data_IF_025370428205
#
_entry.id   IF_025370428205
#
_cell.length_a   1.000
_cell.length_b   1.000
_cell.length_c   1.000
_cell.angle_alpha   90.00
_cell.angle_beta   90.00
_cell.angle_gamma   90.00
#
_symmetry.space_group_name_H-M   'P 1'
#
loop_
_entity.id
_entity.type
_entity.pdbx_description
1 polymer ?
#
# COMPACT_ATOMS: atom_id res chain seq x y z
N UNK A 1 -18.31 -81.44 -80.27
CA UNK A 1 -17.66 -82.25 -78.93
C UNK A 1 -16.04 -81.91 -79.23
N UNK A 2 -15.33 -80.93 -79.34
CA UNK A 2 -13.84 -80.81 -79.54
C UNK A 2 -13.40 -80.84 -77.71
N UNK A 3 -12.64 -81.30 -77.19
CA UNK A 3 -11.58 -80.78 -75.97
C UNK A 3 -10.73 -79.77 -76.45
N UNK A 4 -10.90 -78.99 -75.64
CA UNK A 4 -9.73 -77.72 -75.23
C UNK A 4 -8.83 -78.48 -74.72
N UNK A 5 -7.78 -78.17 -75.39
CA UNK A 5 -6.38 -78.56 -74.05
C UNK A 5 -6.20 -77.34 -73.28
N UNK A 6 -5.89 -78.63 -72.24
CA UNK A 6 -5.47 -77.95 -70.66
C UNK A 6 -4.15 -76.82 -71.52
N UNK A 7 -4.50 -75.44 -70.61
CA UNK A 7 -3.37 -74.55 -70.89
C UNK A 7 -2.38 -74.82 -69.86
N UNK A 8 -1.58 -74.79 -70.73
CA UNK A 8 -0.07 -74.61 -69.76
C UNK A 8 1.00 -73.59 -69.45
N UNK A 9 0.92 -73.95 -67.79
CA UNK A 9 1.62 -72.75 -67.07
C UNK A 9 2.51 -72.45 -67.55
N UNK A 10 2.96 -71.20 -68.25
CA UNK A 10 4.17 -70.37 -68.21
C UNK A 10 5.16 -70.64 -67.53
N UNK A 11 6.42 -70.92 -67.98
CA UNK A 11 8.09 -70.85 -67.23
C UNK A 11 7.99 -69.55 -66.19
N UNK A 12 8.13 -69.75 -65.22
CA UNK A 12 8.23 -68.06 -63.98
C UNK A 12 6.93 -67.98 -63.69
N UNK A 13 5.86 -68.29 -63.69
CA UNK A 13 4.36 -67.92 -63.29
C UNK A 13 4.58 -68.24 -61.80
N UNK A 14 5.26 -69.61 -61.63
CA UNK A 14 5.20 -70.21 -60.23
C UNK A 14 5.74 -69.27 -59.11
N UNK A 15 7.60 -68.43 -59.88
CA UNK A 15 7.97 -67.56 -58.73
C UNK A 15 7.93 -65.87 -59.26
N UNK A 16 6.60 -65.49 -60.15
CA UNK A 16 5.93 -64.19 -60.37
C UNK A 16 4.81 -64.79 -59.17
N UNK A 17 3.78 -66.06 -59.13
CA UNK A 17 2.74 -66.59 -57.87
C UNK A 17 4.00 -66.03 -56.82
N UNK A 18 4.76 -66.79 -56.45
CA UNK A 18 5.13 -66.93 -55.30
C UNK A 18 5.84 -65.43 -54.46
N UNK A 19 6.59 -65.04 -55.21
CA UNK A 19 6.77 -63.29 -55.33
C UNK A 19 5.70 -62.61 -54.64
N UNK A 20 4.85 -62.72 -55.26
CA UNK A 20 3.28 -62.04 -55.21
C UNK A 20 2.43 -62.80 -53.33
N UNK A 21 2.92 -64.02 -53.33
CA UNK A 21 2.47 -64.24 -51.83
C UNK A 21 3.60 -63.93 -50.95
N UNK A 22 4.83 -63.78 -51.19
CA UNK A 22 5.71 -63.41 -50.41
C UNK A 22 5.32 -61.68 -50.05
N UNK A 23 5.00 -61.22 -51.26
CA UNK A 23 4.58 -59.89 -51.13
C UNK A 23 3.73 -59.81 -50.00
N UNK A 24 2.57 -60.31 -49.82
CA UNK A 24 0.88 -60.43 -49.20
C UNK A 24 1.38 -60.86 -47.89
N UNK A 25 2.24 -61.62 -47.54
CA UNK A 25 2.86 -62.06 -46.12
C UNK A 25 3.72 -61.18 -45.53
N UNK A 26 4.02 -59.84 -46.17
CA UNK A 26 4.94 -58.57 -45.39
C UNK A 26 4.40 -57.46 -45.53
N UNK A 27 3.07 -57.65 -45.29
CA UNK A 27 2.19 -56.03 -44.81
C UNK A 27 2.63 -56.06 -43.40
N UNK A 28 3.58 -55.46 -43.55
CA UNK A 28 4.22 -54.64 -41.59
C UNK A 28 2.52 -53.66 -41.17
N UNK A 29 1.96 -54.82 -40.20
CA UNK A 29 0.86 -54.26 -39.50
C UNK A 29 1.91 -53.21 -39.37
N UNK A 30 1.88 -51.29 -39.34
CA UNK A 30 2.13 -50.39 -38.39
C UNK A 30 1.27 -50.56 -37.40
N UNK A 31 1.90 -50.88 -36.21
CA UNK A 31 0.69 -50.90 -34.78
C UNK A 31 1.03 -49.72 -34.53
N UNK A 32 -0.09 -48.72 -34.97
CA UNK A 32 -0.54 -47.65 -34.22
C UNK A 32 -0.93 -47.82 -33.15
N UNK A 33 -0.43 -47.01 -31.97
CA UNK A 33 -0.98 -47.30 -30.61
C UNK A 33 -2.08 -46.43 -30.57
N UNK A 34 -3.52 -47.16 -30.48
CA UNK A 34 -4.77 -46.79 -30.54
C UNK A 34 -4.47 -46.19 -29.00
N UNK A 35 -3.93 -45.32 -28.68
CA UNK A 35 -4.17 -44.52 -27.32
C UNK A 35 -5.84 -44.45 -26.70
N UNK A 36 -6.47 -45.24 -25.64
CA UNK A 36 -7.86 -45.49 -25.70
C UNK A 36 -8.52 -44.22 -25.56
N UNK A 37 -9.65 -43.76 -26.00
CA UNK A 37 -9.96 -41.73 -25.76
C UNK A 37 -10.20 -41.57 -24.62
N UNK A 38 -10.28 -42.37 -23.35
CA UNK A 38 -10.12 -41.54 -22.36
C UNK A 38 -8.51 -41.29 -21.63
N UNK A 39 -7.45 -41.91 -22.18
CA UNK A 39 -5.97 -40.88 -21.90
C UNK A 39 -6.06 -39.56 -22.46
N UNK A 40 -6.85 -39.45 -23.72
CA UNK A 40 -7.10 -38.10 -24.28
C UNK A 40 -7.42 -37.39 -23.46
N UNK A 41 -8.71 -37.70 -22.85
CA UNK A 41 -9.80 -36.73 -22.51
C UNK A 41 -8.74 -36.84 -20.57
N UNK A 42 -8.03 -37.48 -20.09
CA UNK A 42 -7.36 -37.22 -18.95
C UNK A 42 -6.33 -36.01 -19.72
N UNK A 43 -5.52 -36.22 -20.34
CA UNK A 43 -4.55 -35.50 -20.47
C UNK A 43 -5.30 -33.78 -20.81
N UNK A 44 -6.00 -33.53 -21.44
CA UNK A 44 -6.99 -32.14 -21.54
C UNK A 44 -7.16 -31.88 -20.08
N UNK A 45 -7.71 -32.21 -19.05
CA UNK A 45 -7.83 -32.28 -17.90
C UNK A 45 -6.80 -31.94 -17.19
N UNK A 46 -5.75 -32.49 -17.01
CA UNK A 46 -4.52 -32.25 -16.51
C UNK A 46 -3.79 -30.91 -17.16
N UNK A 47 -4.12 -30.82 -18.24
CA UNK A 47 -3.67 -29.47 -18.87
C UNK A 47 -4.68 -28.31 -18.28
N UNK A 48 -5.74 -28.37 -18.26
CA UNK A 48 -7.11 -27.05 -18.17
C UNK A 48 -7.00 -27.08 -16.41
N UNK A 49 -6.64 -28.19 -15.88
CA UNK A 49 -6.27 -27.71 -13.92
C UNK A 49 -5.09 -27.16 -13.64
N UNK A 50 -3.87 -27.73 -14.71
CA UNK A 50 -2.62 -27.29 -14.76
C UNK A 50 -2.49 -26.12 -14.93
N UNK A 51 -2.63 -25.32 -15.96
CA UNK A 51 -2.98 -23.82 -16.61
C UNK A 51 -3.72 -22.88 -15.25
N UNK A 52 -4.86 -23.80 -15.32
CA UNK A 52 -5.63 -22.99 -14.24
C UNK A 52 -4.83 -22.98 -12.94
N UNK A 53 -4.30 -23.72 -12.19
CA UNK A 53 -3.61 -23.94 -10.89
C UNK A 53 -2.03 -22.75 -11.09
N UNK A 54 -1.63 -22.72 -12.28
CA UNK A 54 -0.38 -21.32 -12.77
C UNK A 54 -1.04 -20.53 -12.82
N UNK A 55 -2.12 -20.46 -13.64
CA UNK A 55 -2.30 -18.84 -13.75
C UNK A 55 -3.13 -18.31 -12.42
N UNK A 56 -3.73 -19.03 -11.37
CA UNK A 56 -4.20 -18.39 -10.10
C UNK A 56 -3.19 -18.10 -9.37
N UNK A 57 -2.05 -19.11 -9.49
CA UNK A 57 -0.67 -18.75 -8.39
C UNK A 57 0.11 -17.81 -8.83
N UNK A 58 0.01 -17.24 -10.45
CA UNK A 58 0.90 -16.32 -10.55
C UNK A 58 -0.01 -14.80 -11.05
N UNK A 59 -1.13 -15.17 -11.37
CA UNK A 59 -1.97 -14.26 -11.01
C UNK A 59 -2.73 -13.54 -9.56
N UNK A 60 -2.45 -14.81 -8.50
CA UNK A 60 -2.40 -13.84 -7.75
C UNK A 60 -0.93 -12.70 -7.03
N UNK A 61 -0.11 -13.36 -7.42
CA UNK A 61 1.33 -12.70 -7.31
C UNK A 61 1.56 -11.26 -7.88
N UNK A 62 0.83 -11.77 -9.11
CA UNK A 62 0.50 -10.03 -9.64
C UNK A 62 -0.20 -9.14 -9.52
N UNK A 63 -1.49 -9.54 -8.78
CA UNK A 63 -2.38 -8.68 -8.26
C UNK A 63 -1.82 -8.12 -7.20
N UNK A 64 -1.12 -8.30 -6.23
CA UNK A 64 -0.54 -8.09 -4.89
C UNK A 64 0.70 -7.09 -4.98
N UNK A 65 1.52 -7.82 -6.35
CA UNK A 65 2.77 -6.92 -6.14
C UNK A 65 2.34 -5.46 -6.93
N UNK A 66 1.05 -5.26 -7.98
CA UNK A 66 0.26 -4.14 -8.57
C UNK A 66 -0.36 -3.13 -7.82
N UNK A 67 -1.39 -4.00 -7.04
CA UNK A 67 -1.69 -2.68 -5.97
C UNK A 67 -1.10 -2.67 -4.93
N UNK A 68 -0.12 -3.23 -4.63
CA UNK A 68 0.83 -2.53 -3.42
C UNK A 68 1.41 -1.05 -4.20
N UNK A 69 2.28 -1.08 -5.34
CA UNK A 69 2.99 -0.24 -5.60
C UNK A 69 1.99 0.77 -6.23
N UNK A 70 0.79 0.66 -6.78
CA UNK A 70 -0.44 1.85 -7.19
C UNK A 70 -1.13 2.75 -6.02
N UNK A 71 -1.07 1.56 -4.67
CA UNK A 71 -1.17 2.35 -3.42
C UNK A 71 -0.52 2.78 -3.23
N UNK A 72 0.70 2.55 -2.71
CA UNK A 72 2.34 3.45 -2.47
C UNK A 72 2.19 4.73 -3.34
N UNK A 73 2.13 4.77 -4.83
CA UNK A 73 1.97 6.06 -5.22
C UNK A 73 1.17 7.13 -4.67
N UNK A 74 -0.40 6.60 -4.79
CA UNK A 74 -1.24 7.51 -4.74
C UNK A 74 -1.07 8.37 -2.94
N UNK A 75 -0.39 7.21 -2.29
CA UNK A 75 -0.05 7.78 -1.03
C UNK A 75 0.95 8.74 -1.25
N UNK A 76 1.95 8.79 -1.83
CA UNK A 76 2.99 9.80 -1.73
C UNK A 76 2.63 11.10 -2.60
N UNK A 77 1.78 10.92 -3.88
CA UNK A 77 0.92 12.27 -4.38
C UNK A 77 0.28 13.08 -3.26
N UNK A 78 -0.80 12.15 -2.62
CA UNK A 78 -1.55 12.47 -1.65
C UNK A 78 -1.12 13.46 -0.57
N UNK A 79 0.43 13.47 -0.08
CA UNK A 79 1.29 13.46 0.89
C UNK A 79 1.52 14.99 0.34
N UNK A 80 2.06 14.95 -0.90
CA UNK A 80 2.81 16.35 -1.36
C UNK A 80 1.60 17.25 -1.75
N UNK A 81 0.60 17.19 -2.25
CA UNK A 81 -0.80 17.61 -2.20
C UNK A 81 -0.96 18.43 -1.11
N UNK A 82 -0.65 17.23 0.18
CA UNK A 82 -1.33 18.21 1.48
C UNK A 82 0.04 19.13 2.04
N UNK A 83 1.10 18.69 1.56
CA UNK A 83 2.68 19.64 1.87
C UNK A 83 2.84 20.84 1.14
N UNK A 84 1.59 20.97 -0.25
CA UNK A 84 1.61 21.96 -0.95
C UNK A 84 0.62 22.89 -0.51
N UNK A 85 -0.88 22.45 -0.39
CA UNK A 85 -2.23 22.97 0.64
C UNK A 85 -1.20 23.84 1.88
N UNK A 86 -0.45 23.01 2.93
CA UNK A 86 -0.27 23.82 3.51
C UNK A 86 0.79 25.27 3.17
N UNK A 87 1.42 24.89 2.48
CA UNK A 87 2.37 26.43 2.47
C UNK A 87 1.67 27.45 1.30
N UNK A 88 1.04 26.64 0.03
CA UNK A 88 0.28 28.04 -1.21
C UNK A 88 -1.26 28.30 -0.80
N UNK A 89 -2.03 27.50 -0.05
CA UNK A 89 -3.26 27.82 -0.36
C UNK A 89 -3.76 29.10 0.86
N UNK A 90 -5.06 29.06 1.40
CA UNK A 90 -5.72 29.92 2.18
C UNK A 90 -6.13 29.87 3.07
N UNK A 91 -6.26 30.16 3.92
CA UNK A 91 -6.72 29.81 5.66
C UNK A 91 -7.25 28.38 6.14
N UNK A 92 -8.87 28.49 5.07
CA UNK A 92 -9.57 27.33 5.46
C UNK A 92 -9.06 26.29 4.66
N UNK A 93 -8.03 26.41 3.64
CA UNK A 93 -7.69 25.06 2.68
C UNK A 93 -6.57 24.56 3.54
N UNK A 94 -6.06 25.45 4.46
CA UNK A 94 -4.38 24.81 5.35
C UNK A 94 -5.46 24.08 6.58
N UNK A 95 -6.46 24.45 7.14
CA UNK A 95 -7.21 23.94 8.05
C UNK A 95 -7.75 22.27 7.78
N UNK A 96 -8.28 22.60 6.49
CA UNK A 96 -8.86 21.17 6.10
C UNK A 96 -7.40 20.23 5.65
N UNK A 97 -6.37 20.53 4.79
CA UNK A 97 -5.14 20.30 4.85
C UNK A 97 -4.59 19.38 6.51
N UNK A 98 -4.69 20.14 7.47
CA UNK A 98 -4.07 19.69 8.87
C UNK A 98 -5.02 18.48 9.24
N UNK A 99 -6.63 18.89 9.17
CA UNK A 99 -7.19 17.63 9.46
C UNK A 99 -7.28 16.32 8.19
N UNK A 100 -7.02 16.60 7.46
CA UNK A 100 -6.66 15.40 6.40
C UNK A 100 -5.61 14.34 6.75
N UNK A 101 -4.70 15.22 7.61
CA UNK A 101 -3.14 15.21 8.07
C UNK A 101 -3.43 13.66 9.49
N UNK A 102 -4.12 14.79 10.19
CA UNK A 102 -4.28 13.65 11.61
C UNK A 102 -5.10 12.61 11.76
N UNK A 103 -5.47 12.58 10.82
CA UNK A 103 -6.57 11.64 10.27
C UNK A 103 -6.10 10.18 9.94
N UNK A 104 -5.07 10.86 9.02
CA UNK A 104 -4.03 9.64 8.54
C UNK A 104 -3.77 8.32 9.42
N UNK A 105 -3.56 7.24 8.70
CA UNK A 105 -2.97 6.56 9.47
C UNK A 105 -1.83 6.36 9.74
N UNK A 106 -0.89 6.33 8.46
CA UNK A 106 0.72 7.12 8.31
C UNK A 106 0.89 8.06 7.93
N UNK A 107 1.28 8.76 9.12
CA UNK A 107 1.70 10.59 8.64
C UNK A 107 3.11 10.65 8.80
N UNK A 108 4.35 11.05 7.93
CA UNK A 108 5.36 10.80 7.38
C UNK A 108 6.01 12.12 8.22
N UNK A 109 7.29 11.63 8.54
CA UNK A 109 8.37 12.91 9.26
C UNK A 109 8.18 14.50 8.39
N UNK A 110 7.97 14.19 6.82
CA UNK A 110 7.96 15.57 6.23
C UNK A 110 6.43 16.21 6.47
N UNK A 111 5.39 15.43 6.63
CA UNK A 111 4.00 16.01 7.42
C UNK A 111 4.09 16.32 8.77
N UNK A 112 4.77 16.11 9.47
CA UNK A 112 4.37 16.41 11.30
C UNK A 112 5.84 17.64 11.07
N UNK A 113 6.52 18.07 10.25
CA UNK A 113 7.73 18.91 10.43
C UNK A 113 6.88 20.20 9.58
N UNK A 114 6.15 19.49 8.74
CA UNK A 114 5.35 21.00 7.78
C UNK A 114 3.91 21.31 9.17
N UNK A 115 3.24 20.46 9.60
CA UNK A 115 2.83 20.91 10.53
C UNK A 115 3.49 21.99 11.94
N UNK A 116 4.58 21.26 12.75
CA UNK A 116 5.07 21.96 13.10
C UNK A 116 5.68 23.26 12.71
N UNK A 117 5.81 23.77 11.79
CA UNK A 117 6.22 24.80 10.71
C UNK A 117 5.17 25.74 10.76
N UNK A 118 3.81 25.26 10.48
CA UNK A 118 2.32 25.68 9.87
C UNK A 118 2.04 26.01 11.67
N UNK A 119 2.21 25.29 12.63
CA UNK A 119 1.95 26.01 14.24
C UNK A 119 2.25 26.69 14.51
N UNK A 120 3.66 27.13 14.22
CA UNK A 120 5.12 28.00 14.84
C UNK A 120 5.10 29.17 13.95
N UNK A 121 4.49 29.15 12.35
CA UNK A 121 5.20 30.12 11.38
C UNK A 121 3.54 30.49 10.74
N UNK A 122 2.20 29.95 10.83
CA UNK A 122 1.75 30.45 9.72
C UNK A 122 0.93 31.51 10.43
N UNK A 123 0.59 32.72 9.30
CA UNK A 123 0.51 33.96 9.57
C UNK A 123 -1.33 34.05 10.04
N UNK A 124 -1.81 32.94 9.89
CA UNK A 124 -3.26 33.11 10.05
C UNK A 124 -3.84 31.89 11.78
N UNK A 125 -4.05 32.96 13.18
CA UNK A 125 -3.70 32.26 14.28
C UNK A 125 -4.89 30.68 14.59
N UNK A 126 -5.88 30.63 13.61
CA UNK A 126 -6.54 29.80 13.63
C UNK A 126 -6.61 28.18 12.68
N UNK A 127 -4.96 28.87 11.75
CA UNK A 127 -4.28 27.61 11.19
C UNK A 127 -3.36 27.25 12.25
N UNK A 128 -2.71 28.08 12.56
CA UNK A 128 -1.65 27.48 13.81
C UNK A 128 -2.43 26.78 15.26
N UNK A 129 -3.80 27.03 15.03
CA UNK A 129 -4.70 26.55 16.56
C UNK A 129 -4.69 25.06 16.11
N UNK A 130 -5.23 24.80 14.65
CA UNK A 130 -5.46 23.87 13.96
C UNK A 130 -4.58 22.57 13.98
N UNK A 131 -3.36 23.36 13.37
CA UNK A 131 -2.36 22.74 13.77
C UNK A 131 -1.57 22.47 15.35
N UNK A 132 -2.18 22.68 16.09
CA UNK A 132 -1.62 22.17 17.78
C UNK A 132 -2.34 21.46 17.94
N UNK A 133 -3.49 21.04 17.91
CA UNK A 133 -4.78 20.37 17.61
C UNK A 133 -4.43 18.67 17.38
N UNK A 134 -4.51 19.64 15.58
CA UNK A 134 -3.68 17.53 14.77
C UNK A 134 -2.58 17.32 15.91
N UNK A 135 -1.22 17.74 16.05
CA UNK A 135 -0.31 17.13 16.33
C UNK A 135 -1.29 16.58 17.88
N UNK A 136 -1.59 17.32 18.67
CA UNK A 136 -1.90 17.03 19.95
C UNK A 136 -2.65 15.44 20.04
N UNK A 137 -3.48 15.15 18.78
CA UNK A 137 -3.98 13.97 18.47
C UNK A 137 -3.21 12.89 18.40
N UNK A 138 -2.09 13.50 17.33
CA UNK A 138 -0.58 12.32 16.98
C UNK A 138 0.29 12.35 18.08
N UNK A 139 -0.12 12.85 19.07
CA UNK A 139 1.50 13.04 20.32
C UNK A 139 1.78 10.88 20.68
N UNK A 140 0.85 10.29 20.78
CA UNK A 140 1.07 9.01 20.94
C UNK A 140 1.69 8.73 19.47
N UNK A 141 1.80 9.04 18.34
CA UNK A 141 2.02 8.27 17.11
C UNK A 141 3.85 8.02 16.85
N UNK A 142 4.34 9.58 17.48
CA UNK A 142 5.45 10.38 17.39
C UNK A 142 5.97 10.98 18.79
N UNK A 143 7.17 10.66 19.51
CA UNK A 143 7.25 11.01 20.30
C UNK A 143 8.25 12.45 20.11
N UNK A 144 8.51 12.69 18.71
CA UNK A 144 8.98 14.32 18.64
C UNK A 144 7.97 15.33 18.91
N UNK A 145 6.76 15.05 18.27
CA UNK A 145 5.51 15.50 18.59
C UNK A 145 5.27 16.62 20.08
N UNK A 146 5.78 15.80 20.92
CA UNK A 146 5.78 15.89 22.40
C UNK A 146 6.68 16.91 22.33
N UNK A 147 8.12 16.83 22.46
CA UNK A 147 9.13 17.96 22.27
C UNK A 147 8.55 19.39 21.55
N UNK A 148 8.18 19.41 20.37
CA UNK A 148 7.76 20.15 19.54
C UNK A 148 6.69 21.37 19.87
N UNK A 149 5.55 20.59 20.42
CA UNK A 149 4.49 21.00 21.04
C UNK A 149 5.29 22.09 22.72
N UNK A 150 6.04 20.81 22.92
CA UNK A 150 6.63 21.72 24.55
C UNK A 150 7.46 23.20 24.19
N UNK A 151 8.37 22.73 22.98
CA UNK A 151 9.07 24.14 22.41
C UNK A 151 8.22 25.38 21.83
N UNK A 152 6.98 25.04 21.41
CA UNK A 152 6.27 26.07 21.03
C UNK A 152 5.58 27.02 21.98
N UNK A 153 5.72 26.87 22.93
CA UNK A 153 5.17 27.51 24.43
C UNK A 153 5.95 28.82 24.34
N UNK A 154 7.14 28.71 24.17
CA UNK A 154 8.12 29.79 24.27
C UNK A 154 8.63 30.42 22.88
N UNK A 155 7.79 30.12 21.63
CA UNK A 155 7.81 30.54 20.29
C UNK A 155 6.50 31.45 20.00
N UNK A 156 5.26 31.10 20.67
CA UNK A 156 4.14 31.40 20.12
C UNK A 156 4.35 33.24 21.13
N UNK A 157 3.89 34.24 20.57
CA UNK A 157 3.92 35.23 20.65
C UNK A 157 1.84 35.63 21.48
N UNK A 158 0.98 34.83 20.54
CA UNK A 158 -0.45 34.76 20.60
C UNK A 158 -0.79 34.15 22.10
N UNK A 159 -1.48 35.27 23.13
CA UNK A 159 -1.80 34.61 24.30
C UNK A 159 -2.78 33.20 24.03
N UNK A 160 -3.45 33.29 22.99
CA UNK A 160 -4.58 32.13 22.68
C UNK A 160 -4.05 30.33 22.42
N UNK A 161 -2.66 31.63 21.79
CA UNK A 161 -2.31 29.58 21.64
C UNK A 161 -1.26 29.92 22.42
N UNK A 162 -0.62 30.00 23.32
CA UNK A 162 0.02 29.76 24.22
C UNK A 162 -0.97 29.40 25.60
N UNK A 163 -2.13 29.32 25.79
CA UNK A 163 -2.87 28.89 26.69
C UNK A 163 -3.58 27.90 26.02
N UNK A 164 -3.67 27.18 24.83
CA UNK A 164 -3.73 26.17 24.21
C UNK A 164 -2.90 25.36 24.32
N UNK A 165 -1.88 25.83 24.21
CA UNK A 165 -0.59 24.43 24.06
C UNK A 165 -0.53 24.46 25.70
N UNK A 166 -0.31 25.31 26.55
CA UNK A 166 -0.39 24.89 28.11
C UNK A 166 -1.35 23.48 28.75
N UNK A 167 -2.79 24.22 27.93
CA UNK A 167 -3.82 23.22 27.72
C UNK A 167 -3.93 21.91 27.70
N UNK A 168 -3.52 21.85 26.48
CA UNK A 168 -3.16 20.42 25.56
C UNK A 168 -1.97 19.89 26.39
N UNK A 169 -0.87 20.34 26.65
CA UNK A 169 -0.08 19.46 27.42
C UNK A 169 -0.27 19.24 28.63
N UNK A 170 -1.36 19.62 29.84
CA UNK A 170 -1.86 19.71 30.85
C UNK A 170 -2.57 18.44 30.77
N UNK A 171 -3.58 18.31 30.05
CA UNK A 171 -4.57 17.23 29.60
C UNK A 171 -4.00 16.12 28.86
N UNK A 172 -2.74 16.35 28.02
CA UNK A 172 -2.04 15.40 28.17
C UNK A 172 -1.18 14.13 28.97
N UNK A 173 -1.04 14.95 29.88
CA UNK A 173 -0.34 14.78 31.11
C UNK A 173 1.27 14.63 30.96
N UNK A 174 1.67 15.73 30.51
CA UNK A 174 2.90 15.90 29.56
C UNK A 174 3.62 16.41 30.92
N UNK A 175 4.11 15.70 31.68
CA UNK A 175 5.15 16.79 33.10
C UNK A 175 6.69 17.13 32.66
N UNK A 176 6.86 16.74 31.01
CA UNK A 176 8.12 17.75 30.92
C UNK A 176 7.86 19.00 30.30
N UNK A 177 6.45 19.35 30.45
CA UNK A 177 6.34 20.82 29.87
C UNK A 177 6.53 21.58 31.48
N UNK A 178 6.33 20.84 32.70
CA UNK A 178 6.46 21.90 33.60
C UNK A 178 7.20 22.84 34.25
N UNK A 179 8.29 22.76 33.74
CA UNK A 179 9.44 23.88 33.47
C UNK A 179 9.08 25.01 32.49
N UNK A 180 8.71 24.52 31.67
CA UNK A 180 8.49 25.69 30.79
C UNK A 180 7.00 27.21 30.96
N UNK A 181 6.10 25.96 31.63
CA UNK A 181 4.90 26.73 32.02
C UNK A 181 5.11 27.57 33.28
N UNK A 182 6.29 27.03 34.31
CA UNK A 182 6.47 27.54 35.20
C UNK A 182 7.51 28.62 34.96
N UNK A 183 8.04 28.91 34.03
CA UNK A 183 8.88 29.70 33.26
C UNK A 183 8.26 30.99 32.71
N UNK A 184 7.08 30.66 31.69
CA UNK A 184 5.42 31.47 31.56
C UNK A 184 5.08 32.38 32.49
N UNK A 185 4.91 31.09 33.53
CA UNK A 185 3.78 32.16 34.99
C UNK A 185 4.48 32.96 35.55
N UNK A 186 5.75 33.37 35.16
CA UNK A 186 6.95 34.27 36.46
C UNK A 186 7.66 35.61 35.48
N UNK A 187 7.36 35.01 34.19
CA UNK A 187 7.66 36.13 33.17
C UNK A 187 7.64 36.93 33.23
N UNK A 188 7.75 38.63 33.69
CA UNK A 188 7.12 39.82 33.71
C UNK A 188 6.23 40.26 32.17
N UNK A 189 6.94 39.54 30.99
CA UNK A 189 6.87 39.73 29.27
C UNK A 189 5.53 38.88 29.09
N UNK A 190 4.84 38.12 29.64
CA UNK A 190 4.09 37.41 29.22
C UNK A 190 2.58 38.12 29.79
N UNK A 191 1.34 37.73 28.61
CA UNK A 191 0.34 38.25 29.06
C UNK A 191 -0.23 37.95 30.16
N UNK A 192 -1.14 38.78 31.40
CA UNK A 192 -1.44 38.16 32.41
C UNK A 192 -2.69 37.32 32.32
N UNK A 193 -3.41 37.14 31.26
CA UNK A 193 -4.36 35.86 31.44
C UNK A 193 -3.50 34.87 30.92
N UNK A 194 -2.66 34.52 30.20
CA UNK A 194 -1.53 33.18 30.22
C UNK A 194 -1.03 33.02 31.41
N UNK A 195 -0.37 34.06 31.86
CA UNK A 195 0.00 33.79 33.64
C UNK A 195 -0.82 33.34 34.59
N UNK A 196 -2.19 33.92 34.86
CA UNK A 196 -3.26 33.32 35.40
C UNK A 196 -3.47 31.72 34.97
N UNK A 197 -3.67 31.89 34.02
CA UNK A 197 -3.96 30.15 33.27
C UNK A 197 -2.68 29.13 33.30
N UNK A 198 -1.66 29.30 33.14
CA UNK A 198 -0.27 28.60 33.71
C UNK A 198 0.26 28.42 35.15
N UNK A 199 -0.15 29.40 35.89
CA UNK A 199 -0.67 29.48 37.29
C UNK A 199 -1.49 28.25 38.17
N UNK A 200 -3.04 28.18 37.32
CA UNK A 200 -3.65 27.15 38.09
C UNK A 200 -3.56 26.23 37.17
N UNK A 201 -3.12 25.46 36.11
CA UNK A 201 -2.91 24.34 35.29
C UNK A 201 -1.74 23.72 36.01
N UNK A 202 -0.80 24.53 37.05
CA UNK A 202 0.50 24.04 37.57
C UNK A 202 -0.06 23.25 38.92
N UNK A 203 -0.81 23.83 39.30
CA UNK A 203 -1.98 23.12 40.30
C UNK A 203 -1.96 21.72 40.17
N UNK A 204 -2.91 21.64 38.57
CA UNK A 204 -2.95 20.28 38.34
C UNK A 204 -1.98 18.87 37.77
N UNK A 205 -0.79 20.23 37.31
CA UNK A 205 0.43 18.93 36.95
C UNK A 205 0.63 18.77 38.45
N UNK A 206 0.14 17.59 38.86
CA UNK A 206 1.12 16.62 40.30
C UNK A 206 2.04 15.85 39.95
#
# INVERSE_FOLDING_TARGET
MDSFPAPEVPEGMKEEFEGMVASLGNQEKKKIRLVPMWTKIAAMMVFAFGTYWLGFQIGSRKGEIVQNQLTSELSTQKQQVLLASLREYTGPQKIDAVYSISTTGNVSTELIDALVNTMNTDKNANVRLAAISALSEMMGKNDRIKTELIKSLTVQENPLLQISLIQVLTEKGVKEAKHQIESISNNEKTDESVKAYAKDMMKTII
#
